data_IF_529373985859
#
_entry.id   IF_529373985859
#
_cell.length_a   1.000
_cell.length_b   1.000
_cell.length_c   1.000
_cell.angle_alpha   90.00
_cell.angle_beta   90.00
_cell.angle_gamma   90.00
#
_symmetry.space_group_name_H-M   'P 1'
#
loop_
_entity.id
_entity.type
_entity.pdbx_description
1 polymer ?
#
# COMPACT_ATOMS: atom_id res chain seq x y z
N UNK A 1 17.46 -37.72 32.26
CA UNK A 1 17.11 -37.49 30.93
C UNK A 1 15.96 -36.19 31.32
N UNK A 2 16.83 -35.34 30.74
CA UNK A 2 16.44 -33.88 31.02
C UNK A 2 15.40 -33.65 30.01
N UNK A 3 14.10 -33.11 30.11
CA UNK A 3 13.20 -32.68 29.02
C UNK A 3 13.41 -31.09 29.12
N UNK A 4 13.89 -31.08 27.93
CA UNK A 4 14.23 -28.77 27.74
C UNK A 4 12.22 -28.83 27.35
N UNK A 5 11.89 -28.23 28.13
CA UNK A 5 10.63 -27.34 28.01
C UNK A 5 10.53 -26.18 26.85
N UNK A 6 10.04 -26.93 25.90
CA UNK A 6 10.03 -25.63 24.57
C UNK A 6 9.38 -24.27 24.99
N UNK A 7 9.71 -23.38 25.50
CA UNK A 7 8.84 -22.04 26.13
C UNK A 7 8.07 -21.96 24.55
N UNK A 8 6.91 -22.23 24.60
CA UNK A 8 6.08 -21.34 23.18
C UNK A 8 5.93 -19.94 23.89
N UNK A 9 6.88 -19.21 22.05
CA UNK A 9 6.55 -18.00 21.89
C UNK A 9 5.21 -17.43 22.47
N UNK A 10 5.26 -16.02 23.46
CA UNK A 10 3.90 -15.48 23.62
C UNK A 10 2.71 -14.97 22.27
N UNK A 11 1.90 -15.17 22.78
CA UNK A 11 0.92 -14.30 21.71
C UNK A 11 1.26 -12.99 21.33
N UNK A 12 1.60 -12.82 19.96
CA UNK A 12 1.94 -11.29 19.94
C UNK A 12 0.53 -10.41 19.80
N UNK A 13 0.96 -9.57 21.15
CA UNK A 13 -0.42 -8.42 20.98
C UNK A 13 -0.96 -7.97 20.19
N UNK A 14 -2.27 -7.27 19.55
CA UNK A 14 -2.62 -7.33 18.49
C UNK A 14 -2.30 -5.37 18.51
N UNK A 15 -1.21 -5.07 17.44
CA UNK A 15 -0.74 -3.70 17.28
C UNK A 15 -1.70 -3.15 16.81
N UNK A 16 -2.14 -1.56 17.20
CA UNK A 16 -3.38 -0.81 16.59
C UNK A 16 -2.84 -1.19 15.11
N UNK A 17 -3.60 -1.12 14.31
CA UNK A 17 -3.12 -0.58 13.03
C UNK A 17 -3.04 1.44 13.10
N UNK A 18 -2.59 1.05 12.20
CA UNK A 18 -1.52 2.86 11.83
C UNK A 18 -2.86 3.30 10.93
N UNK A 19 -3.32 4.81 11.53
CA UNK A 19 -4.51 5.65 10.46
C UNK A 19 -3.71 5.26 9.00
N UNK A 20 -5.18 5.59 8.28
CA UNK A 20 -4.12 6.22 7.01
C UNK A 20 -3.31 6.52 6.69
N UNK A 21 -2.42 6.22 5.55
CA UNK A 21 -1.26 6.67 5.49
C UNK A 21 -0.49 6.43 3.99
N UNK A 22 0.37 7.42 3.23
CA UNK A 22 1.17 7.02 1.55
C UNK A 22 2.33 7.31 2.09
N UNK A 23 2.45 5.38 2.02
CA UNK A 23 3.79 4.97 1.64
C UNK A 23 4.49 5.19 -0.03
N UNK A 24 4.82 6.67 0.34
CA UNK A 24 5.34 6.41 -1.74
C UNK A 24 7.11 6.84 -1.23
N UNK A 25 7.75 5.97 -2.24
CA UNK A 25 9.02 5.53 -1.47
C UNK A 25 10.26 6.87 -2.11
N UNK A 26 9.43 7.99 -2.69
CA UNK A 26 10.20 8.86 -3.49
C UNK A 26 9.41 10.49 -3.06
N UNK A 27 10.59 11.25 -2.77
CA UNK A 27 9.67 12.44 -2.60
C UNK A 27 8.78 13.28 -3.93
N UNK A 28 7.94 14.31 -3.20
CA UNK A 28 7.55 15.40 -4.28
C UNK A 28 8.46 15.92 -4.87
N UNK A 29 8.20 15.81 -6.67
CA UNK A 29 8.99 16.74 -6.71
C UNK A 29 8.28 18.51 -7.01
N UNK A 30 9.12 19.78 -6.39
CA UNK A 30 8.90 21.18 -6.19
C UNK A 30 8.66 21.87 -7.93
N UNK A 31 9.28 21.41 -8.70
CA UNK A 31 9.24 21.72 -9.74
C UNK A 31 8.50 20.98 -11.02
N UNK A 32 7.31 20.13 -9.97
CA UNK A 32 7.23 19.22 -11.20
C UNK A 32 6.12 19.85 -12.17
N UNK A 33 6.76 19.94 -13.46
CA UNK A 33 5.60 21.18 -14.54
C UNK A 33 4.29 20.23 -14.71
N UNK A 34 3.29 20.81 -14.46
CA UNK A 34 1.90 20.67 -14.17
C UNK A 34 1.40 19.92 -15.58
N UNK A 35 0.65 18.44 -15.35
CA UNK A 35 0.13 18.21 -16.64
C UNK A 35 -1.37 18.16 -16.62
N UNK A 36 -2.19 18.89 -15.52
CA UNK A 36 -3.25 19.07 -15.54
C UNK A 36 -4.51 17.86 -16.46
N UNK A 37 -4.55 18.51 -17.53
CA UNK A 37 -5.05 17.35 -18.31
C UNK A 37 -5.02 15.71 -18.31
N UNK A 38 -4.04 14.97 -18.19
CA UNK A 38 -3.27 14.14 -17.82
C UNK A 38 -3.69 13.71 -16.17
N UNK A 39 -3.07 14.64 -15.71
CA UNK A 39 -3.74 14.37 -14.55
C UNK A 39 -5.21 14.03 -13.96
N UNK A 40 -5.95 14.91 -14.44
CA UNK A 40 -7.64 14.69 -14.78
C UNK A 40 -8.10 13.56 -15.05
N UNK A 41 -7.27 13.24 -16.17
CA UNK A 41 -7.57 11.65 -17.08
C UNK A 41 -7.37 10.80 -15.93
N UNK A 42 -6.35 10.66 -15.33
CA UNK A 42 -5.93 9.69 -14.01
C UNK A 42 -6.96 9.49 -13.23
N UNK A 43 -7.16 11.05 -12.30
CA UNK A 43 -8.29 10.90 -11.68
C UNK A 43 -9.42 10.58 -12.31
N UNK A 44 -10.12 10.46 -13.32
CA UNK A 44 -11.70 10.23 -13.61
C UNK A 44 -11.41 8.52 -13.94
N UNK A 45 -10.17 8.02 -14.16
CA UNK A 45 -10.27 6.72 -14.53
C UNK A 45 -10.49 5.72 -13.57
N UNK A 46 -9.22 6.33 -12.07
CA UNK A 46 -8.93 5.83 -10.57
C UNK A 46 -10.08 5.82 -9.65
N UNK A 47 -10.89 7.03 -9.84
CA UNK A 47 -11.94 7.09 -9.11
C UNK A 47 -13.33 6.16 -9.15
N UNK A 48 -13.21 5.27 -10.16
CA UNK A 48 -14.26 4.29 -10.22
C UNK A 48 -13.62 3.00 -9.24
N UNK A 49 -14.69 2.78 -8.58
CA UNK A 49 -14.45 1.61 -7.54
C UNK A 49 -13.74 0.55 -8.30
N UNK A 50 -12.99 -0.41 -7.78
CA UNK A 50 -12.24 -1.43 -7.98
C UNK A 50 -11.79 -0.88 -9.67
N UNK A 51 -11.19 0.27 -10.12
CA UNK A 51 -10.58 0.65 -11.87
C UNK A 51 -9.07 0.39 -11.65
N UNK A 52 -8.77 -0.14 -12.92
CA UNK A 52 -7.27 -0.33 -12.88
C UNK A 52 -6.91 0.59 -14.29
N UNK A 53 -5.68 1.69 -13.81
CA UNK A 53 -5.45 2.47 -15.01
C UNK A 53 -4.02 2.02 -15.24
N UNK A 54 -3.61 2.12 -16.66
CA UNK A 54 -2.05 1.76 -16.69
C UNK A 54 -1.77 2.98 -17.73
N UNK A 55 -0.60 3.95 -17.23
CA UNK A 55 0.05 5.13 -18.08
C UNK A 55 1.08 4.03 -19.20
N UNK A 56 1.27 4.65 -19.98
CA UNK A 56 1.30 3.67 -21.32
C UNK A 56 2.16 4.58 -22.36
N UNK A 57 3.33 4.91 -22.69
CA UNK A 57 3.74 5.61 -23.77
C UNK A 57 5.67 5.46 -23.58
N UNK A 58 6.24 6.26 -24.33
CA UNK A 58 8.07 6.01 -24.41
C UNK A 58 9.00 5.87 -23.37
N UNK A 59 10.13 5.33 -23.27
CA UNK A 59 10.52 6.07 -22.23
C UNK A 59 11.45 7.06 -22.22
N UNK A 60 11.34 7.69 -20.32
CA UNK A 60 11.59 8.97 -20.72
C UNK A 60 10.44 10.05 -20.26
N UNK A 61 9.24 9.83 -20.66
CA UNK A 61 8.22 10.81 -20.88
C UNK A 61 7.69 11.46 -19.39
N UNK A 62 8.16 10.54 -18.46
CA UNK A 62 7.78 11.33 -16.96
C UNK A 62 6.45 10.51 -16.27
N UNK A 63 6.09 9.17 -16.86
CA UNK A 63 4.91 8.26 -16.23
C UNK A 63 5.15 8.27 -15.29
N UNK A 64 6.11 7.98 -14.59
CA UNK A 64 6.53 7.70 -12.87
C UNK A 64 6.63 8.68 -12.37
N UNK A 65 6.75 9.70 -13.01
CA UNK A 65 6.28 11.06 -12.45
C UNK A 65 4.93 11.68 -12.22
N UNK A 66 4.39 11.02 -13.18
CA UNK A 66 2.51 11.60 -13.20
C UNK A 66 2.48 10.76 -12.11
N UNK A 67 2.42 9.19 -12.02
CA UNK A 67 2.07 8.65 -10.86
C UNK A 67 2.47 8.75 -9.57
N UNK A 68 3.87 9.23 -9.22
CA UNK A 68 4.63 10.02 -8.21
C UNK A 68 3.36 10.86 -7.74
N UNK A 69 3.20 12.26 -8.71
CA UNK A 69 2.53 13.53 -8.50
C UNK A 69 0.78 13.16 -7.94
N UNK A 70 0.46 12.23 -8.86
CA UNK A 70 -0.89 12.25 -8.66
C UNK A 70 -1.41 11.44 -7.35
N UNK A 71 -0.25 10.80 -6.75
CA UNK A 71 -0.35 9.69 -5.20
C UNK A 71 -0.12 10.98 -4.17
N UNK A 72 0.64 11.96 -4.53
CA UNK A 72 0.77 13.18 -3.47
C UNK A 72 -0.34 13.70 -3.69
N UNK A 73 -1.21 14.16 -4.53
CA UNK A 73 -2.69 14.81 -4.76
C UNK A 73 -3.48 14.23 -4.02
N UNK A 74 -3.54 13.11 -4.22
CA UNK A 74 -4.90 12.56 -3.95
C UNK A 74 -4.69 11.98 -1.74
N UNK A 75 -2.98 11.90 -1.61
CA UNK A 75 -2.59 11.95 -0.39
C UNK A 75 -3.19 13.71 0.28
N UNK A 76 -3.54 14.73 -0.51
CA UNK A 76 -3.67 16.05 0.26
C UNK A 76 -5.08 16.38 0.10
N UNK A 77 -5.33 15.60 -0.92
CA UNK A 77 -6.97 15.53 -0.88
C UNK A 77 -8.16 14.82 -0.15
N UNK A 78 -7.17 13.92 -0.15
CA UNK A 78 -8.16 12.57 0.69
C UNK A 78 -7.43 11.76 1.81
N UNK A 79 -6.93 12.43 2.56
CA UNK A 79 -6.26 11.68 3.79
C UNK A 79 -6.73 10.56 4.26
N UNK A 80 -7.50 10.30 4.39
CA UNK A 80 -8.55 8.63 4.50
C UNK A 80 -7.71 7.60 3.29
N UNK A 81 -7.51 8.14 2.20
CA UNK A 81 -7.19 6.88 1.16
C UNK A 81 -5.81 6.65 1.58
N UNK A 82 -5.43 5.00 1.77
CA UNK A 82 -4.21 4.32 1.48
C UNK A 82 -3.72 3.99 0.45
N UNK A 83 -2.26 4.71 0.02
CA UNK A 83 -1.65 4.39 -0.85
C UNK A 83 -0.46 3.48 -0.68
N UNK A 84 -0.17 2.49 -1.80
CA UNK A 84 1.27 1.57 -1.27
C UNK A 84 1.23 1.44 -2.71
N UNK A 85 2.81 1.93 -2.63
CA UNK A 85 3.94 1.58 -3.72
C UNK A 85 4.34 -0.13 -3.59
N UNK A 86 4.32 -0.21 -5.09
CA UNK A 86 4.80 -1.86 -5.53
C UNK A 86 5.75 -2.05 -6.17
N UNK A 87 7.04 -2.31 -6.07
CA UNK A 87 8.15 -2.52 -7.43
C UNK A 87 7.97 -3.56 -7.86
N UNK A 88 7.02 -3.80 -9.55
CA UNK A 88 6.96 -4.84 -9.94
C UNK A 88 8.54 -5.20 -10.99
N UNK A 89 9.57 -4.99 -10.43
CA UNK A 89 10.61 -5.09 -11.59
C UNK A 89 10.93 -6.83 -11.38
N UNK A 90 10.82 -7.38 -10.79
CA UNK A 90 10.96 -9.12 -10.23
C UNK A 90 10.12 -9.42 -9.51
N UNK A 91 10.00 -10.95 -9.42
CA UNK A 91 9.30 -11.57 -8.42
C UNK A 91 9.52 -11.09 -6.93
N UNK A 92 11.04 -11.29 -6.87
CA UNK A 92 11.61 -11.38 -5.19
C UNK A 92 10.90 -9.69 -4.79
N UNK A 93 11.17 -8.40 -5.43
CA UNK A 93 11.13 -6.94 -5.36
C UNK A 93 9.37 -6.90 -5.34
N UNK A 94 8.72 -7.43 -6.00
CA UNK A 94 7.03 -7.70 -5.74
C UNK A 94 6.49 -8.38 -4.55
N UNK A 95 7.13 -9.39 -4.09
CA UNK A 95 6.83 -10.13 -3.42
C UNK A 95 7.17 -9.61 -1.70
N UNK A 96 8.61 -8.47 -1.78
CA UNK A 96 9.20 -7.73 -0.85
C UNK A 96 7.89 -6.48 -0.26
N UNK A 97 7.86 -6.31 -1.80
CA UNK A 97 6.99 -4.69 -1.53
C UNK A 97 5.34 -5.22 -0.64
N UNK A 98 5.18 -6.40 -0.89
CA UNK A 98 4.09 -7.01 -0.20
C UNK A 98 4.33 -7.18 1.50
N UNK A 99 5.35 -7.52 1.70
CA UNK A 99 5.75 -7.33 2.75
C UNK A 99 6.14 -6.53 3.92
N UNK A 100 6.84 -5.47 3.41
CA UNK A 100 6.55 -3.95 3.93
C UNK A 100 5.68 -3.11 3.79
N UNK A 101 4.42 -3.52 3.30
CA UNK A 101 3.23 -2.84 3.31
C UNK A 101 2.50 -3.89 4.36
N UNK A 102 2.29 -4.94 4.26
CA UNK A 102 1.66 -5.90 5.58
C UNK A 102 2.97 -5.35 6.68
N UNK A 103 4.15 -5.55 7.12
CA UNK A 103 4.67 -4.50 8.07
C UNK A 103 4.33 -3.43 8.38
N UNK A 104 3.95 -2.57 7.54
CA UNK A 104 3.82 -1.25 7.75
C UNK A 104 1.62 -1.46 8.13
N UNK A 105 1.30 -1.99 8.34
CA UNK A 105 -0.19 -2.42 8.38
C UNK A 105 0.13 -2.79 9.90
N UNK A 106 1.26 -3.38 10.35
CA UNK A 106 0.86 -3.98 11.31
C UNK A 106 -0.08 -5.56 11.24
N UNK A 107 -0.20 -6.19 10.05
CA UNK A 107 -0.98 -7.08 10.07
C UNK A 107 -0.46 -8.66 10.97
N UNK A 108 -1.46 -9.06 11.68
CA UNK A 108 -1.24 -10.10 12.56
C UNK A 108 -0.42 -11.66 11.38
N UNK A 109 0.35 -11.88 12.33
CA UNK A 109 1.44 -12.96 11.70
C UNK A 109 1.99 -12.86 10.26
N UNK A 110 2.31 -11.20 10.09
CA UNK A 110 3.30 -11.03 8.77
C UNK A 110 4.98 -11.28 9.08
N UNK A 111 5.39 -11.39 10.55
CA UNK A 111 6.36 -11.77 10.52
C UNK A 111 6.95 -13.44 10.38
N UNK A 112 5.46 -14.17 10.23
CA UNK A 112 5.67 -15.96 10.17
C UNK A 112 6.39 -15.71 8.35
N UNK A 113 7.49 -16.44 7.89
CA UNK A 113 7.54 -16.76 6.38
C UNK A 113 6.64 -18.21 6.07
N UNK A 114 6.04 -18.51 7.25
CA UNK A 114 5.30 -19.67 6.66
C UNK A 114 3.88 -19.05 5.75
N UNK A 115 3.49 -17.97 6.48
CA UNK A 115 2.40 -17.55 6.68
C UNK A 115 2.61 -16.84 4.63
N UNK A 116 1.49 -16.98 3.62
CA UNK A 116 1.26 -16.16 2.66
C UNK A 116 0.33 -14.72 2.89
N UNK A 117 1.83 -14.30 2.67
CA UNK A 117 1.63 -12.49 2.87
C UNK A 117 0.51 -12.02 2.12
N UNK A 118 0.30 -12.33 0.53
CA UNK A 118 -0.60 -11.71 -0.54
C UNK A 118 -1.94 -12.24 0.35
N UNK A 119 -2.35 -13.36 0.89
CA UNK A 119 -3.33 -13.49 1.44
C UNK A 119 -4.07 -12.86 2.71
N UNK A 120 -3.05 -12.31 3.79
CA UNK A 120 -2.90 -11.25 4.76
C UNK A 120 -3.55 -10.38 4.23
N UNK A 121 -2.77 -9.29 3.02
CA UNK A 121 -2.70 -8.26 3.07
C UNK A 121 -4.28 -8.44 2.09
N UNK A 122 -4.50 -9.28 1.34
CA UNK A 122 -5.60 -9.31 0.76
C UNK A 122 -7.15 -9.20 1.67
N UNK A 123 -6.92 -10.28 3.00
CA UNK A 123 -7.93 -9.97 3.98
C UNK A 123 -8.16 -8.79 4.38
N UNK A 124 -6.94 -8.67 4.69
CA UNK A 124 -6.76 -7.40 5.32
C UNK A 124 -8.04 -5.87 4.77
N UNK A 125 -7.46 -6.19 2.91
CA UNK A 125 -8.04 -4.70 2.15
C UNK A 125 -9.66 -5.65 1.94
N UNK A 126 -10.13 -6.47 2.13
CA UNK A 126 -11.50 -6.90 2.81
C UNK A 126 -12.12 -6.21 3.48
N UNK A 127 -11.43 -6.42 4.30
CA UNK A 127 -11.91 -6.46 5.84
C UNK A 127 -12.64 -4.84 6.16
N UNK A 128 -11.64 -3.90 5.69
CA UNK A 128 -11.47 -2.31 5.88
C UNK A 128 -13.02 -1.81 5.35
N UNK A 129 -13.50 -2.55 4.87
CA UNK A 129 -15.15 -2.63 4.37
C UNK A 129 -16.06 -2.59 5.58
N UNK A 130 -15.70 -3.30 6.57
CA UNK A 130 -16.65 -3.62 7.57
C UNK A 130 -16.52 -2.11 8.47
N UNK A 131 -15.57 -1.54 8.73
CA UNK A 131 -15.30 -0.38 10.09
C UNK A 131 -15.71 0.91 9.91
N UNK A 132 -16.08 1.12 8.48
CA UNK A 132 -16.70 2.79 8.95
C UNK A 132 -18.20 2.52 8.89
N UNK A 133 -18.15 2.23 10.23
CA UNK A 133 -19.42 2.95 10.88
C UNK A 133 -19.32 4.16 11.57
N UNK A 134 -20.68 4.88 11.48
CA UNK A 134 -20.27 6.28 12.43
C UNK A 134 -20.27 5.97 13.81
N UNK A 135 -18.79 6.47 14.34
CA UNK A 135 -18.63 6.50 15.69
C UNK A 135 -19.46 7.79 16.72
N UNK A 136 -19.76 7.34 17.53
CA UNK A 136 -21.25 8.26 17.87
C UNK A 136 -20.36 9.71 18.79
#
# INVERSE_FOLDING_TARGET
MSESVRERPAPERPETPPSPSSVIPFSRDRHFVERNAILDQVHNLCSQPGSRTALVGFGGVGKSQIAIEYAYQIRDQSPETWIFWVHASSAARYEQSFRDIADFLKLPGRRNPQNNIFRLLYNWLRGEKREMGPHP
#
